data_IF_223683781260
#
_entry.id   IF_223683781260
#
_cell.length_a   1.000
_cell.length_b   1.000
_cell.length_c   1.000
_cell.angle_alpha   90.00
_cell.angle_beta   90.00
_cell.angle_gamma   90.00
#
_symmetry.space_group_name_H-M   'P 1'
#
loop_
_entity.id
_entity.type
_entity.pdbx_description
1 polymer ?
#
# COMPACT_ATOMS: atom_id res chain seq x y z
N UNK A 1 -24.64 -5.58 -10.88
CA UNK A 1 -24.14 -4.80 -12.47
C UNK A 1 -22.63 -3.85 -12.27
N UNK A 2 -21.62 -3.79 -12.54
CA UNK A 2 -20.45 -3.53 -12.33
C UNK A 2 -20.34 -2.42 -13.35
N UNK A 3 -20.42 -1.44 -12.85
CA UNK A 3 -20.27 0.08 -13.61
C UNK A 3 -18.90 0.16 -14.33
N UNK A 4 -19.18 0.58 -15.22
CA UNK A 4 -17.91 0.94 -16.36
C UNK A 4 -16.77 2.23 -16.11
N UNK A 5 -16.14 2.35 -15.59
CA UNK A 5 -14.81 3.25 -14.96
C UNK A 5 -14.30 4.30 -16.19
N UNK A 6 -14.14 5.37 -15.48
CA UNK A 6 -13.77 6.65 -15.69
C UNK A 6 -12.16 6.61 -15.08
N UNK A 7 -11.15 7.48 -15.81
CA UNK A 7 -9.39 7.59 -15.48
C UNK A 7 -9.33 8.76 -14.64
N UNK A 8 -9.00 8.63 -13.80
CA UNK A 8 -8.66 9.60 -12.92
C UNK A 8 -8.61 9.97 -11.16
N UNK A 9 -9.73 9.12 -10.57
CA UNK A 9 -9.78 8.99 -9.24
C UNK A 9 -9.82 7.72 -8.68
N UNK A 10 -8.01 7.58 -8.36
CA UNK A 10 -7.32 6.52 -7.57
C UNK A 10 -7.87 5.91 -5.75
N UNK A 11 -9.14 7.22 -5.20
CA UNK A 11 -9.18 7.17 -3.78
C UNK A 11 -10.83 6.39 -4.06
N UNK A 12 -11.52 6.31 -5.05
CA UNK A 12 -12.34 5.28 -5.51
C UNK A 12 -12.43 4.08 -5.60
N UNK A 13 -11.08 3.60 -5.86
CA UNK A 13 -10.61 2.02 -6.00
C UNK A 13 -10.75 1.70 -4.65
N UNK A 14 -11.47 1.51 -3.83
CA UNK A 14 -11.28 0.66 -2.34
C UNK A 14 -12.16 -0.43 -2.47
N UNK A 15 -11.46 -1.56 -2.40
CA UNK A 15 -12.40 -2.94 -2.18
C UNK A 15 -12.34 -3.18 -0.81
N UNK A 16 -13.47 -3.28 -0.19
CA UNK A 16 -13.42 -3.70 1.35
C UNK A 16 -13.66 -5.03 1.61
N UNK A 17 -13.12 -5.24 2.50
CA UNK A 17 -13.11 -7.09 2.90
C UNK A 17 -12.78 -7.27 4.38
N UNK A 18 -14.01 -7.48 4.88
CA UNK A 18 -13.87 -7.46 6.59
C UNK A 18 -13.15 -6.56 7.06
N UNK A 19 -12.30 -6.89 7.61
CA UNK A 19 -11.07 -5.49 8.25
C UNK A 19 -10.19 -5.00 7.38
N UNK A 20 -9.84 -5.86 6.31
CA UNK A 20 -8.98 -5.72 4.99
C UNK A 20 -9.21 -4.29 3.93
N UNK A 21 -8.85 -3.14 3.44
CA UNK A 21 -9.02 -2.54 2.48
C UNK A 21 -8.03 -2.50 1.93
N UNK A 22 -8.19 -2.59 0.73
CA UNK A 22 -7.70 -2.61 -0.85
C UNK A 22 -7.46 -1.94 -1.66
N UNK A 23 -6.74 -0.59 -1.37
CA UNK A 23 -6.82 0.49 -2.49
C UNK A 23 -5.45 0.75 -3.00
N UNK A 24 -5.07 1.79 -3.78
CA UNK A 24 -3.84 2.50 -3.55
C UNK A 24 -3.60 2.99 -2.66
N UNK A 25 -2.17 3.35 -2.34
CA UNK A 25 -1.68 4.00 -1.18
C UNK A 25 -1.27 5.09 -1.67
N UNK A 26 -1.64 5.87 -0.63
CA UNK A 26 -1.07 7.31 -0.93
C UNK A 26 -0.70 8.01 0.53
N UNK A 27 1.02 7.67 0.19
CA UNK A 27 1.50 7.88 1.62
C UNK A 27 1.59 8.95 2.12
N UNK A 28 1.72 9.84 2.05
CA UNK A 28 1.00 11.53 2.16
C UNK A 28 0.11 11.38 3.39
N UNK A 29 -0.81 10.91 3.05
CA UNK A 29 -1.98 10.29 4.15
C UNK A 29 -1.89 9.15 4.81
N UNK A 30 -1.73 7.98 4.65
CA UNK A 30 -1.56 6.83 4.70
C UNK A 30 -0.85 6.29 5.72
N UNK A 31 0.43 7.34 6.13
CA UNK A 31 1.29 7.36 7.06
C UNK A 31 1.33 7.39 8.57
N UNK A 32 -0.22 8.14 8.71
CA UNK A 32 -0.91 9.26 9.73
C UNK A 32 -1.97 7.82 10.15
N UNK A 33 -2.08 6.83 9.28
CA UNK A 33 -3.49 6.12 10.00
C UNK A 33 -2.57 5.13 11.54
N UNK A 34 -3.36 5.05 12.17
CA UNK A 34 -3.14 4.26 13.57
C UNK A 34 -3.74 2.85 14.04
N UNK A 35 -2.63 2.26 14.43
CA UNK A 35 -3.06 0.90 14.59
C UNK A 35 -3.27 -0.26 13.64
N UNK A 36 -2.65 0.26 12.28
CA UNK A 36 -2.57 0.00 10.90
C UNK A 36 -1.27 -0.89 10.27
N UNK A 37 -1.56 -1.86 9.45
CA UNK A 37 -0.70 -2.68 8.61
C UNK A 37 -1.08 -2.63 7.06
N UNK A 38 0.02 -1.79 6.66
CA UNK A 38 0.30 -1.03 5.30
C UNK A 38 1.17 -2.51 4.49
N UNK A 39 0.30 -3.16 3.49
CA UNK A 39 1.37 -4.04 2.66
C UNK A 39 1.48 -3.13 1.01
N UNK A 40 2.54 -2.73 0.84
CA UNK A 40 2.63 -1.74 -0.32
C UNK A 40 3.93 -2.64 -1.50
N UNK A 41 3.62 -2.12 -2.69
CA UNK A 41 4.70 -2.14 -3.78
C UNK A 41 5.43 -1.70 -3.24
N UNK A 42 7.36 -1.45 -3.39
CA UNK A 42 8.87 -0.64 -3.20
C UNK A 42 8.05 0.58 -4.23
N UNK A 43 7.43 0.49 -5.55
CA UNK A 43 7.09 1.25 -6.25
C UNK A 43 6.17 2.65 -6.24
N UNK A 44 5.34 2.02 -5.01
CA UNK A 44 4.24 3.02 -4.81
C UNK A 44 4.35 3.59 -3.41
N UNK A 45 5.92 3.82 -2.95
CA UNK A 45 6.03 4.46 -1.89
C UNK A 45 7.39 5.51 -1.97
N UNK A 46 7.39 6.65 -1.38
CA UNK A 46 8.74 7.08 -1.73
C UNK A 46 10.25 6.32 -1.49
N UNK A 47 10.81 6.76 -2.25
CA UNK A 47 12.19 6.79 -2.80
C UNK A 47 12.85 6.20 -1.41
N UNK A 48 12.55 6.84 0.03
CA UNK A 48 13.23 6.91 0.96
C UNK A 48 12.77 6.30 1.76
N UNK A 49 11.59 5.43 1.71
CA UNK A 49 10.70 4.85 2.38
C UNK A 49 11.09 3.82 3.57
N UNK A 50 12.42 3.16 3.08
CA UNK A 50 13.48 2.07 4.24
C UNK A 50 14.14 2.99 5.45
N UNK A 51 14.16 4.20 5.31
CA UNK A 51 14.76 5.25 5.93
C UNK A 51 13.92 6.19 7.55
N UNK A 52 12.51 5.97 6.93
CA UNK A 52 11.41 6.69 7.37
C UNK A 52 10.44 6.08 7.96
N UNK A 53 9.95 4.73 7.83
CA UNK A 53 8.89 3.82 7.99
C UNK A 53 9.31 2.50 9.13
N UNK A 54 9.09 1.87 9.57
CA UNK A 54 8.83 0.65 10.08
C UNK A 54 8.95 -0.33 9.40
N UNK A 55 9.46 -0.79 8.78
CA UNK A 55 9.53 -2.15 7.81
C UNK A 55 9.66 -3.48 8.83
N UNK A 56 8.68 -4.20 8.95
CA UNK A 56 8.92 -5.49 9.89
C UNK A 56 9.12 -6.49 8.53
N UNK A 57 8.56 -6.43 7.78
CA UNK A 57 8.93 -7.31 6.85
C UNK A 57 8.28 -6.76 5.61
N UNK A 58 9.62 -7.89 4.83
CA UNK A 58 9.97 -7.58 3.20
C UNK A 58 9.40 -9.00 2.42
N UNK A 59 8.25 -8.95 1.75
CA UNK A 59 8.17 -9.74 0.25
C UNK A 59 8.99 -9.62 -1.18
N UNK A 60 9.57 -11.32 -1.26
CA UNK A 60 10.52 -10.88 -2.71
C UNK A 60 9.91 -11.43 -3.49
N UNK A 61 10.23 -10.80 -4.68
CA UNK A 61 10.11 -12.02 -5.77
C UNK A 61 11.19 -13.10 -6.13
N UNK A 62 10.66 -13.64 -6.40
CA UNK A 62 12.05 -14.83 -7.00
C UNK A 62 13.24 -14.45 -7.76
N UNK A 63 13.36 -13.28 -7.95
CA UNK A 63 14.73 -12.40 -8.55
C UNK A 63 15.50 -12.15 -7.29
N UNK A 64 15.16 -12.20 -5.97
CA UNK A 64 15.19 -11.48 -4.78
C UNK A 64 15.43 -10.18 -4.60
N UNK A 65 13.96 -9.23 -6.11
CA UNK A 65 13.95 -7.80 -5.77
C UNK A 65 12.67 -8.17 -4.76
N UNK A 66 12.43 -6.53 -4.17
CA UNK A 66 11.71 -6.21 -3.27
C UNK A 66 9.77 -6.57 -3.89
N UNK A 67 8.86 -7.39 -3.71
CA UNK A 67 7.90 -7.07 -4.19
C UNK A 67 6.65 -6.49 -3.38
N UNK A 68 7.22 -6.43 -2.06
CA UNK A 68 5.93 -5.43 -1.20
C UNK A 68 7.07 -5.47 0.18
N UNK A 69 6.99 -4.28 0.70
CA UNK A 69 6.97 -3.94 2.22
C UNK A 69 5.85 -3.76 3.06
N UNK A 70 5.51 -4.71 4.36
CA UNK A 70 5.13 -4.54 5.57
C UNK A 70 5.59 -3.42 6.51
N UNK A 71 4.64 -2.55 6.25
CA UNK A 71 4.73 -1.30 7.21
C UNK A 71 3.49 -1.46 8.38
N UNK A 72 4.71 -1.21 9.72
CA UNK A 72 3.99 -0.92 11.04
C UNK A 72 3.42 0.50 11.43
N UNK A 73 2.13 0.92 11.41
CA UNK A 73 2.00 2.46 11.79
C UNK A 73 1.03 2.62 13.24
#
# INVERSE_FOLDING_TARGET
MQEEFIIGDQSKRETKFDKFSIRAVFWPEDMNLKNALIIASPWSLPPDIKERANIIKTFYFKTTAPAFYVIAL
#
